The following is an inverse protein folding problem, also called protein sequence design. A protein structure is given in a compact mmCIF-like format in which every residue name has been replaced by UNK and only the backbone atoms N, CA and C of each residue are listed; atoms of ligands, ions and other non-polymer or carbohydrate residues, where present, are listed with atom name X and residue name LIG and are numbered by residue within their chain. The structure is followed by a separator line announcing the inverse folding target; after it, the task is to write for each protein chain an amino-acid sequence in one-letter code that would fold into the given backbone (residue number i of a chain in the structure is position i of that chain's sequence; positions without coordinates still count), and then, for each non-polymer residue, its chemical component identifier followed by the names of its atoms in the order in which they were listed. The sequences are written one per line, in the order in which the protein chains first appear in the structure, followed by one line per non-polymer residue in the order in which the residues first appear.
data_IF_178260365168
#
_entry.id   IF_178260365168
#
_cell.length_a   1.000
_cell.length_b   1.000
_cell.length_c   1.000
_cell.angle_alpha   90.00
_cell.angle_beta   90.00
_cell.angle_gamma   90.00
#
_symmetry.space_group_name_H-M   'P 1'
#
loop_
_entity.id
_entity.type
_entity.pdbx_description
1 polymer ?
#
# COMPACT_ATOMS: atom_id res chain seq x y z
N UNK A 1 17.68 19.54 17.29
CA UNK A 1 16.29 19.57 16.89
C UNK A 1 16.16 20.72 15.32
N UNK A 2 15.31 20.40 14.85
CA UNK A 2 15.04 21.44 13.61
C UNK A 2 14.39 22.64 14.46
N UNK A 3 14.88 23.83 14.40
CA UNK A 3 14.17 25.28 14.82
C UNK A 3 12.95 25.38 14.23
N UNK A 4 12.61 24.72 13.32
CA UNK A 4 11.27 25.05 12.73
C UNK A 4 10.06 24.04 11.94
N UNK A 5 9.38 23.94 12.12
CA UNK A 5 8.09 22.95 11.73
C UNK A 5 7.91 23.21 10.09
N UNK A 6 7.12 22.16 9.62
CA UNK A 6 6.82 21.82 8.44
C UNK A 6 5.50 23.19 7.89
N UNK A 7 4.72 23.60 8.74
CA UNK A 7 3.96 24.77 8.20
C UNK A 7 4.49 26.07 8.48
N UNK A 8 5.58 26.15 9.21
CA UNK A 8 6.47 27.62 8.94
C UNK A 8 7.10 27.85 7.84
N UNK A 9 7.70 26.74 7.04
CA UNK A 9 7.50 26.19 5.73
C UNK A 9 7.67 26.74 4.70
N UNK A 10 6.00 25.99 4.82
CA UNK A 10 4.74 26.15 4.12
C UNK A 10 3.91 27.85 3.96
N UNK A 11 3.62 28.22 5.52
CA UNK A 11 3.41 29.78 5.61
C UNK A 11 4.92 30.71 4.84
N UNK A 12 5.82 30.39 5.01
CA UNK A 12 7.24 31.52 4.11
C UNK A 12 7.03 31.48 2.45
N UNK A 13 6.79 30.22 2.19
CA UNK A 13 6.85 29.66 0.72
C UNK A 13 5.28 30.45 0.12
N UNK A 14 4.26 30.34 0.88
CA UNK A 14 3.30 31.23 0.58
C UNK A 14 3.50 32.96 0.14
N UNK A 15 3.81 33.04 1.41
CA UNK A 15 4.41 34.61 1.84
C UNK A 15 5.67 35.12 0.33
N UNK A 16 6.36 33.78 -0.33
CA UNK A 16 7.20 34.32 -0.98
C UNK A 16 6.15 34.42 -2.34
N UNK A 17 5.24 33.40 -2.61
CA UNK A 17 4.12 33.53 -4.04
C UNK A 17 3.34 34.98 -3.92
N UNK A 18 3.27 35.34 -2.55
CA UNK A 18 2.21 36.65 -2.56
C UNK A 18 3.34 37.66 -2.51
N UNK A 19 5.02 37.94 -3.16
CA UNK A 19 5.62 38.70 -3.53
C UNK A 19 6.46 39.19 -2.10
N UNK A 20 6.70 38.18 -0.95
CA UNK A 20 7.53 38.44 -0.22
C UNK A 20 8.88 38.00 -0.59
N UNK A 21 9.94 39.22 -0.22
CA UNK A 21 11.50 38.21 -0.84
C UNK A 21 11.68 37.14 0.32
N UNK A 22 12.54 36.39 -0.30
CA UNK A 22 12.91 35.13 0.18
C UNK A 22 13.68 35.58 1.43
N UNK A 23 14.19 36.50 1.71
CA UNK A 23 15.15 37.04 2.87
C UNK A 23 14.01 37.46 4.18
N UNK A 24 13.23 38.18 3.51
CA UNK A 24 12.12 38.66 4.69
C UNK A 24 11.49 37.54 5.13
N UNK A 25 10.48 36.55 3.84
CA UNK A 25 10.36 35.16 4.80
C UNK A 25 10.42 34.55 5.44
N UNK A 26 12.09 33.83 4.93
CA UNK A 26 13.06 33.56 6.10
C UNK A 26 13.40 34.13 7.26
N UNK A 27 13.77 35.56 7.51
CA UNK A 27 13.84 36.38 8.58
C UNK A 27 12.13 36.28 9.38
N UNK A 28 10.99 36.31 8.89
CA UNK A 28 10.04 36.46 9.31
C UNK A 28 9.32 34.66 10.05
N UNK A 29 9.50 33.75 9.18
CA UNK A 29 9.04 32.54 10.20
C UNK A 29 10.20 31.50 10.43
N UNK A 30 11.32 32.52 11.15
CA UNK A 30 12.60 31.41 10.99
C UNK A 30 13.18 30.52 10.12
N UNK A 31 12.36 30.41 9.04
CA UNK A 31 12.55 29.21 7.93
C UNK A 31 14.39 29.61 7.63
N UNK A 32 15.00 28.83 7.41
CA UNK A 32 16.32 28.52 6.90
C UNK A 32 16.02 29.08 4.93
N UNK A 33 17.01 30.28 4.22
CA UNK A 33 16.89 30.69 2.93
C UNK A 33 16.74 29.28 2.26
N UNK A 34 18.19 28.79 2.78
CA UNK A 34 18.37 27.25 1.83
C UNK A 34 17.28 26.45 2.22
N UNK A 35 16.34 25.99 2.91
CA UNK A 35 15.40 25.22 2.88
C UNK A 35 14.62 26.04 1.71
N UNK A 36 14.18 27.23 1.75
CA UNK A 36 12.72 27.65 1.09
C UNK A 36 13.53 27.81 -0.65
N UNK A 37 14.61 27.90 -0.72
CA UNK A 37 15.37 27.96 -2.00
C UNK A 37 14.85 26.12 -2.70
N UNK A 38 15.73 25.48 -1.44
CA UNK A 38 15.54 24.27 -1.86
C UNK A 38 13.73 23.55 -2.44
N UNK A 39 13.09 24.08 -1.19
CA UNK A 39 11.35 23.98 -2.01
C UNK A 39 11.28 24.29 -2.83
N UNK A 40 11.18 25.84 -3.44
CA UNK A 40 11.09 26.52 -4.76
C UNK A 40 11.85 25.60 -5.49
N UNK A 41 12.73 25.00 -5.80
CA UNK A 41 13.43 24.41 -6.88
C UNK A 41 12.56 22.95 -6.39
N UNK A 42 11.66 22.61 -6.14
CA UNK A 42 11.11 21.39 -6.24
C UNK A 42 11.35 20.25 -5.19
N UNK A 43 12.64 20.55 -4.38
CA UNK A 43 12.86 19.31 -3.46
C UNK A 43 11.09 19.34 -2.36
N UNK A 44 11.15 17.76 -2.37
CA UNK A 44 10.06 17.41 -1.27
C UNK A 44 10.35 17.59 0.37
N UNK A 45 9.44 17.17 1.17
CA UNK A 45 10.38 17.00 2.22
C UNK A 45 10.49 15.63 2.66
N UNK A 46 11.26 15.48 3.39
CA UNK A 46 12.07 14.16 3.95
C UNK A 46 10.30 13.38 4.34
N UNK A 47 9.69 13.43 4.94
CA UNK A 47 8.72 12.94 4.92
C UNK A 47 8.00 12.42 3.74
N UNK A 48 7.22 13.24 2.80
CA UNK A 48 6.84 13.08 1.50
C UNK A 48 7.69 12.07 0.45
N UNK A 49 9.09 12.25 0.58
CA UNK A 49 9.74 11.99 -0.33
C UNK A 49 10.16 10.48 0.43
N UNK A 50 10.11 10.15 1.36
CA UNK A 50 10.12 8.68 1.96
C UNK A 50 8.69 7.72 2.28
N UNK A 51 8.22 8.55 1.74
CA UNK A 51 5.81 7.95 2.01
C UNK A 51 6.17 6.53 0.73
N UNK A 52 6.79 6.58 -0.60
CA UNK A 52 6.47 5.26 -1.16
C UNK A 52 7.24 4.32 -0.01
N UNK A 53 8.46 4.33 0.62
CA UNK A 53 9.10 3.65 0.98
C UNK A 53 8.18 2.87 2.53
N UNK A 54 7.23 3.61 2.91
CA UNK A 54 6.38 3.14 4.19
C UNK A 54 5.23 2.01 3.70
N UNK A 55 5.12 1.26 4.69
CA UNK A 55 4.09 0.16 4.47
C UNK A 55 2.71 0.48 4.44
N UNK A 56 2.40 2.01 5.42
CA UNK A 56 1.19 2.40 5.28
C UNK A 56 1.41 3.70 4.91
N UNK A 57 0.21 4.41 4.50
CA UNK A 57 -0.37 5.98 3.87
C UNK A 57 -0.39 6.53 5.29
N UNK A 58 -0.10 7.89 5.36
CA UNK A 58 -0.08 8.74 6.46
C UNK A 58 -1.37 8.90 7.18
N UNK A 59 -2.86 8.32 6.45
CA UNK A 59 -3.31 8.15 7.01
C UNK A 59 -4.18 6.94 7.48
N UNK A 60 -3.43 5.82 7.42
CA UNK A 60 -3.71 4.53 7.67
C UNK A 60 -2.81 4.45 9.41
N UNK A 61 -1.63 5.23 8.93
CA UNK A 61 -1.04 5.62 10.20
C UNK A 61 -1.35 6.21 11.41
N UNK A 62 -2.35 7.57 10.76
CA UNK A 62 -2.88 8.42 11.53
C UNK A 62 -3.71 7.28 12.51
N UNK A 63 -4.77 6.51 11.44
CA UNK A 63 -6.22 5.84 12.33
C UNK A 63 -5.21 4.86 13.26
N UNK A 64 -4.61 4.65 13.02
CA UNK A 64 -3.50 3.31 13.86
C UNK A 64 -3.73 4.35 14.99
N UNK A 65 -2.65 5.47 14.97
CA UNK A 65 -2.26 6.28 16.11
C UNK A 65 -3.31 6.60 16.76
N UNK A 66 -4.54 7.09 16.07
CA UNK A 66 -5.79 7.34 16.92
C UNK A 66 -6.46 6.12 17.47
N UNK A 67 -6.44 5.12 17.19
CA UNK A 67 -6.58 3.92 17.80
C UNK A 67 -6.39 3.48 18.69
N UNK A 68 -4.63 3.90 18.85
CA UNK A 68 -3.74 3.58 20.15
C UNK A 68 -3.66 4.26 21.29
N UNK A 69 -4.23 5.57 20.94
CA UNK A 69 -4.58 6.50 22.17
C UNK A 69 -6.08 6.28 22.79
N UNK A 70 -6.91 5.79 21.85
CA UNK A 70 -8.48 5.86 22.34
C UNK A 70 -8.31 4.17 23.73
N UNK A 71 -7.20 2.99 22.31
CA UNK A 71 -7.37 2.08 23.93
C UNK A 71 -6.60 1.89 24.94
N UNK A 72 -5.40 3.08 24.65
CA UNK A 72 -4.71 3.17 26.23
C UNK A 72 -6.09 4.04 26.94
N UNK A 73 -6.41 5.16 26.64
CA UNK A 73 -7.17 5.78 27.80
C UNK A 73 -9.20 5.07 27.94
N UNK A 74 -8.93 3.67 27.65
CA UNK A 74 -10.11 2.80 27.77
C UNK A 74 -9.89 2.01 28.69
N UNK A 75 -8.37 1.76 29.06
CA UNK A 75 -8.08 1.49 29.70
C UNK A 75 -8.31 -0.50 30.10
N UNK A 76 -7.87 -1.35 29.02
CA UNK A 76 -8.09 -2.63 28.75
C UNK A 76 -7.97 -3.37 29.85
N UNK A 77 -8.55 -4.15 30.20
CA UNK A 77 -9.08 -5.64 30.68
C UNK A 77 -7.66 -6.73 30.46
N UNK A 78 -6.79 -7.03 31.44
CA UNK A 78 -6.02 -8.06 31.24
C UNK A 78 -6.58 -9.18 31.67
N UNK A 79 -7.70 -9.41 31.54
CA UNK A 79 -8.65 -10.97 31.46
C UNK A 79 -8.44 -11.62 30.25
N UNK A 80 -8.00 -12.70 30.17
CA UNK A 80 -8.08 -14.06 28.96
C UNK A 80 -9.38 -13.47 28.68
N UNK A 81 -9.10 -13.83 27.11
CA UNK A 81 -10.88 -14.11 26.35
C UNK A 81 -11.71 -15.58 26.65
N UNK A 82 -12.74 -15.34 26.61
CA UNK A 82 -13.36 -16.46 27.04
C UNK A 82 -13.37 -17.25 25.80
N UNK A 83 -13.86 -18.57 25.74
CA UNK A 83 -13.40 -19.80 24.77
C UNK A 83 -14.33 -19.51 23.75
N UNK A 84 -15.48 -18.81 23.68
CA UNK A 84 -16.68 -18.62 22.84
C UNK A 84 -16.25 -17.18 22.25
N UNK A 85 -15.33 -16.21 22.48
CA UNK A 85 -15.20 -15.09 21.94
C UNK A 85 -15.44 -14.52 20.65
N UNK A 86 -14.31 -15.50 20.34
CA UNK A 86 -13.90 -15.37 18.51
C UNK A 86 -15.24 -15.50 17.74
N UNK A 87 -15.53 -16.91 18.61
CA UNK A 87 -17.16 -16.81 17.45
C UNK A 87 -18.39 -16.17 17.93
N UNK A 88 -18.22 -15.29 19.17
CA UNK A 88 -18.86 -14.30 19.37
C UNK A 88 -18.59 -12.94 18.79
N UNK A 89 -17.44 -12.70 18.52
CA UNK A 89 -16.50 -11.88 17.28
C UNK A 89 -17.10 -11.90 16.19
N UNK A 90 -17.05 -13.09 15.26
CA UNK A 90 -17.19 -13.33 14.09
C UNK A 90 -18.47 -12.77 13.94
N UNK A 91 -19.72 -13.54 14.55
CA UNK A 91 -20.91 -13.08 14.32
C UNK A 91 -21.55 -11.73 14.44
N UNK A 92 -20.61 -11.31 15.29
CA UNK A 92 -21.42 -9.70 15.54
C UNK A 92 -20.94 -8.64 14.41
N UNK A 93 -19.47 -9.69 13.60
CA UNK A 93 -18.84 -8.84 12.75
C UNK A 93 -19.13 -9.23 11.11
N UNK A 94 -20.40 -9.50 10.58
CA UNK A 94 -20.56 -10.10 9.41
C UNK A 94 -19.70 -9.81 8.32
N UNK A 95 -19.26 -8.54 8.27
CA UNK A 95 -18.43 -7.53 7.54
C UNK A 95 -16.56 -7.99 6.77
N UNK A 96 -16.53 -9.03 8.01
CA UNK A 96 -15.08 -9.69 8.24
C UNK A 96 -15.52 -11.16 8.05
N UNK A 97 -15.02 -12.28 7.78
CA UNK A 97 -14.90 -13.69 7.43
C UNK A 97 -13.60 -14.05 7.91
N UNK A 98 -13.09 -15.58 8.03
CA UNK A 98 -11.74 -16.42 7.85
C UNK A 98 -11.93 -16.61 6.38
N UNK A 99 -10.50 -16.61 5.65
CA UNK A 99 -9.95 -16.60 4.26
C UNK A 99 -9.19 -17.25 4.41
N UNK A 100 -8.95 -18.29 3.78
CA UNK A 100 -7.61 -19.04 2.91
C UNK A 100 -6.87 -17.71 2.19
N UNK A 101 -5.35 -17.50 3.03
CA UNK A 101 -4.70 -16.81 1.94
C UNK A 101 -3.82 -17.42 0.86
N UNK A 102 -3.82 -17.27 -0.66
CA UNK A 102 -3.26 -18.27 -1.67
C UNK A 102 -2.00 -17.03 -1.89
N UNK A 103 -0.66 -17.86 -1.93
CA UNK A 103 -0.10 -17.18 -2.36
C UNK A 103 0.02 -17.03 -3.75
N UNK A 104 0.50 -15.85 -4.41
CA UNK A 104 0.95 -15.18 -5.54
C UNK A 104 2.10 -15.48 -5.86
N UNK A 105 2.71 -15.90 -7.45
CA UNK A 105 3.95 -15.27 -7.48
C UNK A 105 4.06 -14.02 -7.41
N UNK A 106 5.91 -13.54 -7.18
CA UNK A 106 6.09 -12.12 -6.84
C UNK A 106 5.96 -11.19 -8.44
N UNK A 107 6.86 -12.39 -9.51
CA UNK A 107 6.50 -11.68 -11.16
C UNK A 107 5.45 -11.80 -11.67
N UNK A 108 4.20 -12.51 -11.41
CA UNK A 108 2.86 -12.45 -11.73
C UNK A 108 2.20 -11.30 -10.90
N UNK A 109 2.60 -10.86 -9.87
CA UNK A 109 1.81 -9.45 -9.21
C UNK A 109 2.52 -8.04 -10.17
N UNK A 110 4.15 -8.17 -10.16
CA UNK A 110 4.12 -7.53 -10.94
C UNK A 110 4.51 -7.20 -12.46
N UNK A 111 4.19 -8.37 -13.11
CA UNK A 111 4.22 -8.19 -14.24
C UNK A 111 3.01 -8.11 -15.26
N UNK A 112 1.72 -8.38 -14.49
CA UNK A 112 0.87 -8.09 -14.86
C UNK A 112 0.16 -6.51 -14.52
N UNK A 113 0.59 -5.86 -15.77
CA UNK A 113 0.27 -4.09 -15.82
C UNK A 113 -0.86 -4.50 -17.00
N UNK A 114 -1.78 -2.43 -16.84
CA UNK A 114 -2.63 -3.09 -17.73
C UNK A 114 -2.46 -2.94 -19.24
N UNK A 115 -1.18 -2.47 -19.49
CA UNK A 115 -0.42 -1.84 -20.51
C UNK A 115 -0.34 -3.37 -21.13
N UNK A 116 1.06 -4.18 -20.34
CA UNK A 116 1.33 -5.11 -20.85
C UNK A 116 0.38 -6.50 -21.00
N UNK A 117 -0.93 -6.52 -20.42
CA UNK A 117 -2.00 -7.36 -20.55
C UNK A 117 -2.79 -6.65 -22.10
N UNK A 118 -2.84 -5.73 -22.05
CA UNK A 118 -3.38 -5.20 -23.46
C UNK A 118 -3.11 -5.51 -24.54
N UNK A 119 -1.86 -5.26 -24.52
CA UNK A 119 -0.66 -5.57 -25.78
C UNK A 119 -0.83 -6.98 -25.90
N UNK A 120 -1.01 -7.67 -25.27
CA UNK A 120 -0.85 -8.90 -24.93
C UNK A 120 -1.93 -9.30 -25.84
N UNK A 121 -2.81 -8.78 -25.85
CA UNK A 121 -4.43 -9.30 -26.49
C UNK A 121 -4.44 -9.36 -27.86
N UNK A 122 -3.64 -8.30 -28.08
CA UNK A 122 -3.28 -7.52 -29.60
C UNK A 122 -2.94 -8.79 -30.19
N UNK A 123 -2.06 -9.96 -29.91
CA UNK A 123 -1.86 -10.87 -30.25
C UNK A 123 -2.63 -11.76 -30.64
N UNK A 124 -3.93 -11.99 -30.12
CA UNK A 124 -4.51 -13.08 -30.59
C UNK A 124 -6.26 -12.43 -31.68
N UNK A 125 -5.03 -11.32 -32.03
CA UNK A 125 -6.25 -10.76 -33.54
C UNK A 125 -5.05 -10.96 -34.60
N UNK A 126 -4.00 -11.36 -34.58
CA UNK A 126 -3.17 -11.65 -35.71
C UNK A 126 -3.90 -12.64 -36.90
N UNK A 127 -3.57 -12.10 -37.80
CA UNK A 127 -4.28 -13.32 -39.22
C UNK A 127 -4.12 -14.69 -38.34
N UNK A 128 -2.38 -14.86 -38.08
CA UNK A 128 -2.33 -16.20 -37.94
C UNK A 128 -2.58 -17.16 -37.16
N UNK A 129 -3.14 -15.93 -35.66
CA UNK A 129 -3.76 -16.86 -34.39
C UNK A 129 -4.99 -16.97 -34.74
N UNK A 130 -5.89 -16.35 -35.27
CA UNK A 130 -7.24 -16.48 -35.21
C UNK A 130 -7.55 -17.17 -36.51
N UNK A 131 -6.57 -17.50 -37.52
CA UNK A 131 -6.56 -18.63 -38.35
C UNK A 131 -6.99 -20.08 -37.75
N UNK A 132 -5.99 -20.17 -36.10
CA UNK A 132 -6.43 -21.14 -35.60
C UNK A 132 -7.97 -21.27 -34.88
N UNK A 133 -8.42 -22.36 -35.52
CA UNK A 133 -9.61 -22.85 -34.76
C UNK A 133 -10.23 -22.51 -33.49
N UNK A 134 -10.69 -22.30 -32.55
CA UNK A 134 -10.59 -22.02 -31.29
C UNK A 134 -10.55 -23.86 -30.19
N UNK A 135 -11.81 -24.48 -31.47
CA UNK A 135 -11.40 -26.03 -30.80
C UNK A 135 -9.31 -26.45 -30.90
N UNK A 136 -9.04 -25.61 -31.78
CA UNK A 136 -7.51 -26.98 -31.94
C UNK A 136 -6.35 -25.78 -31.45
N UNK A 137 -7.35 -24.92 -30.31
CA UNK A 137 -6.28 -24.18 -29.40
C UNK A 137 -5.91 -24.98 -27.49
N UNK A 138 -4.83 -25.40 -28.10
CA UNK A 138 -4.57 -26.14 -26.64
C UNK A 138 -3.65 -25.29 -25.27
N UNK A 139 -3.73 -24.91 -24.62
CA UNK A 139 -2.67 -24.62 -23.80
C UNK A 139 -1.84 -25.61 -23.21
N UNK A 140 -0.60 -25.52 -23.19
CA UNK A 140 0.94 -26.35 -22.70
C UNK A 140 1.27 -25.42 -21.28
N UNK A 141 0.47 -25.73 -20.20
CA UNK A 141 1.46 -25.24 -18.61
C UNK A 141 1.75 -26.19 -17.87
N UNK A 142 3.17 -25.97 -17.48
CA UNK A 142 3.72 -26.89 -16.71
C UNK A 142 3.03 -26.82 -15.20
N UNK A 143 2.82 -27.81 -15.04
CA UNK A 143 2.39 -28.07 -13.40
C UNK A 143 3.56 -28.40 -12.38
N UNK A 144 4.02 -27.08 -12.16
CA UNK A 144 5.39 -27.54 -11.52
C UNK A 144 4.77 -27.86 -9.56
N UNK A 145 5.66 -28.43 -9.29
CA UNK A 145 5.05 -29.26 -7.52
C UNK A 145 6.71 -28.09 -7.12
N UNK A 146 6.11 -28.00 -6.11
CA UNK A 146 7.40 -26.80 -5.23
C UNK A 146 7.56 -27.58 -3.72
N UNK A 147 8.91 -28.15 -3.67
CA UNK A 147 9.20 -28.52 -2.13
C UNK A 147 9.21 -27.46 -1.32
N UNK A 148 8.95 -27.61 -0.50
CA UNK A 148 9.14 -26.26 0.89
C UNK A 148 8.45 -25.03 1.03
N UNK A 149 6.86 -25.24 0.41
CA UNK A 149 6.11 -24.56 -0.02
C UNK A 149 5.00 -24.49 1.20
N UNK A 150 5.03 -23.32 2.15
CA UNK A 150 4.00 -23.19 3.38
C UNK A 150 2.91 -23.32 3.12
N UNK A 151 1.48 -24.11 3.88
CA UNK A 151 0.72 -24.42 3.37
C UNK A 151 -0.40 -23.09 3.57
N UNK A 152 -1.50 -23.04 3.21
CA UNK A 152 -2.58 -22.04 2.85
C UNK A 152 -2.45 -21.36 4.27
N UNK A 153 -2.13 -20.50 4.88
CA UNK A 153 -2.95 -20.17 6.18
C UNK A 153 -4.12 -19.64 6.29
N UNK A 154 -5.00 -19.51 6.99
CA UNK A 154 -6.41 -18.77 7.78
C UNK A 154 -5.69 -17.55 7.94
N UNK A 155 -6.79 -16.73 7.58
CA UNK A 155 -6.48 -14.99 7.77
C UNK A 155 -8.14 -14.46 7.97
N UNK A 156 -8.24 -13.05 8.78
CA UNK A 156 -9.37 -12.70 8.95
C UNK A 156 -9.09 -11.87 7.24
N UNK A 157 -10.36 -11.59 6.87
CA UNK A 157 -10.12 -10.35 5.64
C UNK A 157 -11.89 -10.46 5.48
N UNK A 158 -12.07 -9.17 4.36
CA UNK A 158 -13.32 -8.60 3.92
C UNK A 158 -14.26 -9.60 3.54
N UNK A 159 -15.39 -9.67 3.78
CA UNK A 159 -16.84 -10.84 3.80
C UNK A 159 -16.86 -10.99 2.44
N UNK A 160 -17.01 -10.14 1.47
CA UNK A 160 -17.20 -10.14 0.07
C UNK A 160 -15.91 -10.41 -1.04
N UNK A 161 -14.82 -10.72 -0.50
CA UNK A 161 -13.98 -11.65 -1.18
C UNK A 161 -13.50 -12.85 -0.69
N UNK A 162 -13.69 -14.48 -1.96
CA UNK A 162 -13.36 -15.19 -1.94
C UNK A 162 -12.04 -15.94 -1.03
N UNK A 163 -11.06 -15.47 -1.15
CA UNK A 163 -9.27 -15.01 -0.51
C UNK A 163 -9.00 -14.13 -0.69
N UNK A 164 -7.82 -13.65 0.21
CA UNK A 164 -6.78 -12.97 0.35
C UNK A 164 -5.51 -13.53 -0.52
N UNK A 165 -5.10 -12.72 -1.56
CA UNK A 165 -3.83 -13.34 -2.08
C UNK A 165 -2.24 -12.28 -1.09
N UNK A 166 -1.59 -13.46 -0.83
CA UNK A 166 -0.62 -12.81 -0.80
C UNK A 166 0.54 -12.88 -1.45
N UNK A 167 1.54 -11.91 -1.89
CA UNK A 167 2.63 -12.20 -2.74
C UNK A 167 4.02 -12.83 -1.67
N UNK A 168 4.29 -13.61 -2.81
CA UNK A 168 5.63 -14.44 -2.26
C UNK A 168 6.59 -13.29 -2.40
N UNK A 169 7.91 -13.15 -1.14
CA UNK A 169 8.72 -12.46 -1.10
C UNK A 169 9.89 -12.63 -2.05
N UNK A 170 9.82 -14.09 -3.10
CA UNK A 170 10.70 -14.33 -4.05
C UNK A 170 9.59 -14.84 -4.85
N UNK A 171 10.27 -15.02 -6.32
CA UNK A 171 9.59 -15.42 -7.30
C UNK A 171 9.89 -17.54 -7.00
N UNK A 172 9.81 -17.88 -7.92
CA UNK A 172 9.39 -19.40 -8.35
C UNK A 172 10.35 -19.74 -8.69
N UNK A 173 11.37 -19.21 -9.52
CA UNK A 173 11.83 -19.03 -11.02
C UNK A 173 13.50 -18.47 -10.12
#
# INVERSE_FOLDING_TARGET
MKQYTEDEVIQALNDITNGVSTRTASRRWGVPRSTLISRIKGHQPRQEAFQDLQRLSASQEASLATWVIAQADLGGDAQPLGKRWVDGFMRRNPSIKVQRSRSIDSRRVNGASTEVIRDWFKYLAMPRITAIKPANRYNMDETGILEGKGGNGLVLGRAATKSVRKKQPRSRA
#
